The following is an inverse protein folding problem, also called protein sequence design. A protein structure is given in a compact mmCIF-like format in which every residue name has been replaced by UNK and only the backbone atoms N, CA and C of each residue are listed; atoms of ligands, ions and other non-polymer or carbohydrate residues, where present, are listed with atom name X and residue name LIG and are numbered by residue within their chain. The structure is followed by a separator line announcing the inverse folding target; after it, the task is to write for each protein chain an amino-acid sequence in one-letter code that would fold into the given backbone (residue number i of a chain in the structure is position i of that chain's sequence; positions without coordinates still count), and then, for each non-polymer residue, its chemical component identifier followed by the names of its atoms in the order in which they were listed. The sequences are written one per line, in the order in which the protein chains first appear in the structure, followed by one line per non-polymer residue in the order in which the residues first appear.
data_IF_591686907216
#
_entry.id   IF_591686907216
#
_cell.length_a   1.000
_cell.length_b   1.000
_cell.length_c   1.000
_cell.angle_alpha   90.00
_cell.angle_beta   90.00
_cell.angle_gamma   90.00
#
_symmetry.space_group_name_H-M   'P 1'
#
loop_
_entity.id
_entity.type
_entity.pdbx_description
1 polymer ?
#
# COMPACT_ATOMS: atom_id res chain seq x y z
N UNK A 1 -25.97 29.17 6.77
CA UNK A 1 -25.59 28.90 8.04
C UNK A 1 -24.76 27.11 7.99
N UNK A 2 -24.05 27.18 8.92
CA UNK A 2 -22.88 26.37 8.70
C UNK A 2 -23.19 24.97 8.93
N UNK A 3 -22.64 23.83 8.94
CA UNK A 3 -22.85 22.28 8.96
C UNK A 3 -21.33 22.21 8.57
N UNK A 4 -20.19 21.89 8.49
CA UNK A 4 -19.30 20.87 8.58
C UNK A 4 -19.90 20.01 8.22
N UNK A 5 -19.63 18.63 7.12
CA UNK A 5 -19.39 17.47 7.46
C UNK A 5 -18.14 16.63 7.34
N UNK A 6 -17.97 16.40 9.38
CA UNK A 6 -16.70 16.14 9.61
C UNK A 6 -16.10 15.11 8.59
N UNK A 7 -14.92 15.39 8.45
CA UNK A 7 -13.77 14.79 7.66
C UNK A 7 -13.83 13.22 8.11
N UNK A 8 -13.01 12.42 6.99
CA UNK A 8 -12.68 11.20 7.63
C UNK A 8 -13.39 10.18 8.67
N UNK A 9 -13.95 9.26 7.54
CA UNK A 9 -14.53 7.86 7.86
C UNK A 9 -14.72 7.01 7.42
N UNK A 10 -13.60 6.68 6.97
CA UNK A 10 -12.92 5.38 6.41
C UNK A 10 -11.73 5.10 7.62
N UNK A 11 -11.91 4.91 8.78
CA UNK A 11 -11.17 3.92 9.69
C UNK A 11 -11.37 2.36 9.22
N UNK A 12 -10.61 2.28 8.16
CA UNK A 12 -9.87 1.38 7.52
C UNK A 12 -8.79 1.27 8.56
N UNK A 13 -8.77 0.00 9.43
CA UNK A 13 -8.19 -0.16 10.81
C UNK A 13 -6.60 -0.09 10.24
N UNK A 14 -6.20 0.66 10.86
CA UNK A 14 -4.48 1.37 10.65
C UNK A 14 -3.54 0.13 11.14
N UNK A 15 -3.75 -0.78 10.37
CA UNK A 15 -2.87 -2.01 10.19
C UNK A 15 -1.42 -1.42 9.57
N UNK A 16 -0.32 -1.20 10.13
CA UNK A 16 0.50 -0.63 9.29
C UNK A 16 1.23 -1.68 7.78
N UNK A 17 0.81 -1.22 7.14
CA UNK A 17 0.79 -2.16 5.32
C UNK A 17 2.21 -2.23 5.31
N UNK A 18 2.69 -3.44 5.27
CA UNK A 18 4.56 -3.39 5.46
C UNK A 18 4.74 -3.93 3.71
N UNK A 19 5.49 -3.06 3.34
CA UNK A 19 6.40 -3.12 2.08
C UNK A 19 7.32 -4.18 2.16
N UNK A 20 6.53 -4.79 0.95
CA UNK A 20 6.92 -6.03 0.61
C UNK A 20 8.37 -6.70 0.24
N UNK A 21 9.14 -5.28 0.04
CA UNK A 21 10.47 -5.05 -0.65
C UNK A 21 11.23 -4.44 0.78
N UNK A 22 11.12 -3.92 1.55
CA UNK A 22 12.00 -3.90 2.31
C UNK A 22 12.05 -3.73 4.03
N UNK A 23 10.30 -4.06 4.10
CA UNK A 23 9.70 -4.60 5.44
C UNK A 23 9.35 -3.09 6.20
N UNK A 24 10.09 -2.03 5.51
CA UNK A 24 8.98 -0.39 6.66
C UNK A 24 7.34 -0.53 6.50
N UNK A 25 7.15 0.27 7.42
CA UNK A 25 5.77 0.57 7.61
C UNK A 25 5.32 1.47 6.63
N UNK A 26 4.54 1.06 5.69
CA UNK A 26 3.64 1.78 4.94
C UNK A 26 3.11 2.71 5.34
N UNK A 27 2.91 4.27 5.35
CA UNK A 27 1.95 5.38 5.78
C UNK A 27 0.71 5.35 4.95
N UNK A 28 -0.34 4.98 5.23
CA UNK A 28 -1.47 4.35 4.87
C UNK A 28 -2.64 5.78 4.77
N UNK A 29 -1.69 7.11 5.22
CA UNK A 29 -2.49 8.54 4.86
C UNK A 29 -2.20 8.92 3.70
N UNK A 30 -1.11 8.32 2.95
CA UNK A 30 -0.85 8.73 1.52
C UNK A 30 -1.12 6.98 0.21
N UNK A 31 -1.21 8.28 -0.58
CA UNK A 31 -1.22 7.14 -1.84
C UNK A 31 0.41 6.13 -2.29
N UNK A 32 0.17 5.23 -2.12
CA UNK A 32 1.05 3.95 -1.89
C UNK A 32 0.98 3.01 -3.38
N UNK A 33 2.10 2.94 -3.87
CA UNK A 33 2.06 1.66 -4.87
C UNK A 33 1.60 0.42 -4.11
N UNK A 34 1.02 -0.10 -5.32
CA UNK A 34 0.36 -1.71 -4.69
C UNK A 34 0.65 -2.80 -6.08
N UNK A 35 1.38 -3.63 -6.15
CA UNK A 35 1.23 -4.97 -7.56
C UNK A 35 0.14 -6.08 -6.59
N UNK A 36 -0.88 -6.18 -7.75
CA UNK A 36 -1.74 -7.51 -7.53
C UNK A 36 -0.94 -8.61 -8.81
N UNK A 37 -0.76 -9.76 -7.65
CA UNK A 37 -0.25 -11.12 -8.64
C UNK A 37 -1.82 -12.30 -8.87
N UNK A 38 -2.12 -12.17 -9.91
CA UNK A 38 -3.50 -12.97 -9.77
C UNK A 38 -2.63 -14.72 -9.92
N UNK A 39 -1.44 -14.98 -10.14
CA UNK A 39 -0.89 -16.05 -10.25
C UNK A 39 -1.00 -16.98 -8.91
N UNK A 40 -0.72 -16.32 -7.81
CA UNK A 40 -0.77 -17.10 -6.69
C UNK A 40 -1.91 -16.60 -5.76
N UNK A 41 -3.47 -16.53 -6.51
CA UNK A 41 -4.52 -16.34 -5.96
C UNK A 41 -5.33 -14.88 -4.89
N UNK A 42 -4.87 -14.07 -5.62
CA UNK A 42 -4.35 -12.58 -6.07
C UNK A 42 -3.62 -11.61 -4.27
N UNK A 43 -2.78 -12.21 -4.84
CA UNK A 43 -1.77 -11.63 -3.24
C UNK A 43 -1.39 -10.41 -4.15
N UNK A 44 -1.52 -9.27 -3.33
CA UNK A 44 -1.52 -7.71 -3.15
C UNK A 44 -0.34 -7.48 -2.68
N UNK A 45 0.93 -7.34 -3.21
CA UNK A 45 1.97 -6.52 -2.66
C UNK A 45 1.86 -4.84 -2.47
N UNK A 46 2.31 -4.45 -1.22
CA UNK A 46 2.27 -3.02 -1.33
C UNK A 46 3.78 -2.54 -0.93
N UNK A 47 4.01 -1.60 -1.57
CA UNK A 47 5.16 -0.98 -1.22
C UNK A 47 5.07 0.77 -0.80
N UNK A 48 6.41 0.98 -0.55
CA UNK A 48 6.37 2.14 0.12
C UNK A 48 6.77 3.16 -0.69
N UNK A 49 7.35 2.84 -1.54
CA UNK A 49 8.10 4.07 -2.79
C UNK A 49 7.97 2.80 -3.99
N UNK A 50 7.85 3.49 -5.29
CA UNK A 50 8.56 3.40 -6.51
C UNK A 50 9.38 2.45 -6.77
N UNK A 51 10.89 2.76 -5.89
CA UNK A 51 12.17 2.41 -6.07
C UNK A 51 11.61 0.88 -4.99
N UNK A 52 10.73 0.40 -4.05
CA UNK A 52 11.09 -0.44 -3.79
C UNK A 52 10.45 -1.35 -4.72
N UNK A 53 9.30 -0.86 -5.09
CA UNK A 53 8.54 -2.25 -6.46
C UNK A 53 9.28 -2.58 -7.58
N UNK A 54 10.18 -1.06 -7.61
CA UNK A 54 10.94 -1.48 -9.00
C UNK A 54 12.20 -2.56 -8.78
N UNK A 55 12.82 -3.23 -7.76
CA UNK A 55 13.45 -3.78 -7.02
C UNK A 55 12.89 -4.76 -6.81
N UNK A 56 11.75 -5.04 -6.13
CA UNK A 56 11.11 -6.11 -6.31
C UNK A 56 10.59 -6.78 -7.10
N UNK A 57 10.22 -5.96 -8.49
CA UNK A 57 9.67 -6.73 -9.80
C UNK A 57 11.12 -7.05 -10.56
N UNK A 58 12.06 -6.77 -10.21
CA UNK A 58 13.28 -6.94 -10.68
C UNK A 58 14.12 -8.59 -10.03
N UNK A 59 13.63 -8.55 -8.53
CA UNK A 59 13.60 -9.37 -7.84
C UNK A 59 13.01 -10.76 -8.22
N UNK A 60 11.35 -10.63 -8.65
CA UNK A 60 10.74 -11.75 -8.64
C UNK A 60 10.60 -12.12 -10.60
N UNK A 61 11.20 -11.06 -11.23
CA UNK A 61 11.30 -11.64 -12.77
C UNK A 61 9.79 -11.16 -13.58
N UNK A 62 9.08 -10.53 -12.74
CA UNK A 62 7.51 -9.72 -13.26
C UNK A 62 7.66 -8.92 -14.21
#
# INVERSE_FOLDING_TARGET
MAGDHPEDTTTATDQPRICTSCGAGIDTTEWYPVVADPEEGYRIYAFCDETCRERWRQETGE
#
